data_IF_455827875147
#
_entry.id   IF_455827875147
#
_cell.length_a   1.000
_cell.length_b   1.000
_cell.length_c   1.000
_cell.angle_alpha   90.00
_cell.angle_beta   90.00
_cell.angle_gamma   90.00
#
_symmetry.space_group_name_H-M   'P 1'
#
loop_
_entity.id
_entity.type
_entity.pdbx_description
1 polymer ?
#
# COMPACT_ATOMS: atom_id res chain seq x y z
N UNK A 1 -10.74 11.53 -3.06
CA UNK A 1 -10.03 10.61 -2.48
C UNK A 1 -8.08 10.24 -3.32
N UNK A 2 -7.66 9.62 -2.14
CA UNK A 2 -6.51 9.94 -2.41
C UNK A 2 -6.01 8.62 -2.94
N UNK A 3 -5.01 8.10 -3.69
CA UNK A 3 -3.97 6.76 -3.84
C UNK A 3 -3.00 6.83 -3.55
N UNK A 4 -2.42 5.52 -2.88
CA UNK A 4 -1.41 5.18 -2.36
C UNK A 4 -0.61 4.32 -3.23
N UNK A 5 0.32 4.20 -3.82
CA UNK A 5 1.29 3.30 -4.55
C UNK A 5 2.49 2.51 -4.02
N UNK A 6 2.57 1.90 -3.84
CA UNK A 6 3.96 0.74 -3.56
C UNK A 6 4.11 -0.09 -5.15
N UNK A 7 5.70 0.87 -5.51
CA UNK A 7 6.16 0.17 -6.24
C UNK A 7 7.19 -1.14 -6.12
N UNK A 8 7.38 -2.11 -6.35
CA UNK A 8 8.08 -3.52 -6.09
C UNK A 8 8.16 -3.41 -4.03
N UNK A 9 7.13 -3.78 -3.36
CA UNK A 9 7.79 -3.45 -1.92
C UNK A 9 8.05 -5.24 -1.32
N UNK A 10 9.49 -4.62 -0.97
CA UNK A 10 9.78 -5.64 -0.43
C UNK A 10 10.34 -6.40 1.04
N UNK A 11 9.49 -5.21 1.77
CA UNK A 11 9.54 -5.66 3.53
C UNK A 11 8.27 -5.72 3.97
N UNK A 12 7.76 -7.10 4.15
CA UNK A 12 6.29 -7.27 4.38
C UNK A 12 5.58 -6.61 5.44
N UNK A 13 6.54 -6.36 6.55
CA UNK A 13 5.51 -5.47 7.66
C UNK A 13 5.10 -4.07 7.13
N UNK A 14 6.27 -3.52 6.26
CA UNK A 14 5.48 -2.14 5.68
C UNK A 14 4.39 -2.30 5.03
N UNK A 15 4.32 -2.97 4.14
CA UNK A 15 2.81 -2.92 3.17
C UNK A 15 1.79 -3.26 4.17
N UNK A 16 1.88 -4.12 5.22
CA UNK A 16 0.83 -4.59 6.23
C UNK A 16 0.44 -3.12 6.84
N UNK A 17 1.59 -2.39 7.38
CA UNK A 17 0.85 -1.22 7.98
C UNK A 17 0.32 -0.20 7.35
N UNK A 18 0.87 -0.02 6.03
CA UNK A 18 0.16 1.03 4.55
C UNK A 18 -0.92 0.49 4.76
N UNK A 19 -1.23 -1.06 4.32
CA UNK A 19 -2.82 -1.57 4.18
C UNK A 19 -3.72 -1.25 5.11
N UNK A 20 -2.81 -1.26 6.47
CA UNK A 20 -3.87 -0.71 7.72
C UNK A 20 -4.34 0.92 7.90
N UNK A 21 -3.30 1.49 7.40
CA UNK A 21 -3.44 3.10 7.23
C UNK A 21 -4.82 2.87 5.96
N UNK A 22 -4.60 3.04 4.86
CA UNK A 22 -5.07 2.81 3.66
C UNK A 22 -7.12 2.79 4.04
N UNK A 23 -6.71 1.39 5.00
CA UNK A 23 -8.28 1.53 5.74
C UNK A 23 -9.04 1.99 6.38
N UNK A 24 -7.99 2.81 7.35
CA UNK A 24 -8.31 3.32 8.71
C UNK A 24 -8.73 5.33 8.04
N UNK A 25 -7.63 5.77 6.89
CA UNK A 25 -8.13 7.07 6.04
C UNK A 25 -9.15 6.66 4.98
N UNK A 26 -9.61 5.43 4.38
CA UNK A 26 -9.90 5.62 2.91
C UNK A 26 -9.69 5.93 2.04
N UNK A 27 -8.18 5.43 1.98
CA UNK A 27 -7.19 5.62 0.69
C UNK A 27 -7.24 4.53 -0.22
N UNK A 28 -7.17 4.36 -1.67
CA UNK A 28 -6.99 3.54 -1.97
C UNK A 28 -5.68 3.20 -2.35
N UNK A 29 -4.73 1.81 -2.13
CA UNK A 29 -3.80 1.52 -1.96
C UNK A 29 -3.60 0.30 -3.67
N UNK A 30 -2.50 0.82 -3.97
CA UNK A 30 -2.36 0.00 -5.11
C UNK A 30 -1.10 -0.39 -5.07
N UNK A 31 -0.60 -1.72 -5.58
CA UNK A 31 0.51 -2.59 -5.40
C UNK A 31 0.84 -2.80 -6.89
N UNK A 32 2.36 -2.72 -7.05
CA UNK A 32 2.95 -3.06 -8.67
C UNK A 32 3.77 -4.27 -8.25
N UNK A 33 3.79 -5.34 -8.63
CA UNK A 33 4.60 -6.34 -8.86
C UNK A 33 5.92 -6.11 -9.73
N UNK A 34 7.14 -6.87 -9.46
CA UNK A 34 7.70 -6.84 -10.28
C UNK A 34 7.65 -7.39 -11.61
N UNK A 35 8.50 -7.18 -13.09
CA UNK A 35 8.24 -7.14 -14.53
C UNK A 35 8.90 -8.86 -13.70
#
# INVERSE_FOLDING_TARGET
MLNIVLFEPEIPPNTGNIIRLCANTGFNLHLIEPL
#
